data_IF_452153906417
#
_entry.id   IF_452153906417
#
_cell.length_a   1.000
_cell.length_b   1.000
_cell.length_c   1.000
_cell.angle_alpha   90.00
_cell.angle_beta   90.00
_cell.angle_gamma   90.00
#
_symmetry.space_group_name_H-M   'P 1'
#
loop_
_entity.id
_entity.type
_entity.pdbx_description
1 polymer ?
#
# COMPACT_ATOMS: atom_id res chain seq x y z
N UNK A 1 3.35 19.15 8.61
CA UNK A 1 3.47 18.06 8.00
C UNK A 1 3.20 17.70 6.45
N UNK A 2 3.49 16.91 6.00
CA UNK A 2 2.73 16.29 4.73
C UNK A 2 2.17 14.83 4.42
N UNK A 3 1.40 14.76 3.71
CA UNK A 3 0.30 13.45 3.49
C UNK A 3 1.56 12.28 3.75
N UNK A 4 2.35 12.45 2.57
CA UNK A 4 3.61 11.76 2.35
C UNK A 4 4.39 10.94 3.42
N UNK A 5 4.60 12.46 4.71
CA UNK A 5 5.03 11.84 5.61
C UNK A 5 4.48 10.94 6.77
N UNK A 6 2.96 11.54 7.01
CA UNK A 6 2.12 10.65 7.33
C UNK A 6 2.21 9.07 6.97
N UNK A 7 1.66 8.72 5.75
CA UNK A 7 1.78 7.52 4.91
C UNK A 7 2.95 6.97 5.16
N UNK A 8 4.16 7.36 4.97
CA UNK A 8 5.27 6.58 5.40
C UNK A 8 5.36 6.19 6.74
N UNK A 9 4.99 6.95 7.92
CA UNK A 9 4.70 6.40 9.15
C UNK A 9 3.48 5.24 9.53
N UNK A 10 2.65 5.45 8.38
CA UNK A 10 1.64 4.27 8.64
C UNK A 10 1.98 3.00 8.03
N UNK A 11 3.03 2.83 7.19
CA UNK A 11 3.46 1.76 6.03
C UNK A 11 4.74 1.28 7.10
N UNK A 12 5.02 1.81 8.20
CA UNK A 12 6.07 1.27 9.20
C UNK A 12 5.03 0.02 9.96
N UNK A 13 5.19 -1.06 9.49
CA UNK A 13 4.66 -2.71 9.89
C UNK A 13 5.24 -3.15 10.86
N UNK A 14 5.33 -4.57 10.96
CA UNK A 14 5.99 -5.50 11.93
C UNK A 14 6.56 -5.95 10.94
N UNK A 15 6.73 -6.03 9.69
CA UNK A 15 7.40 -7.21 8.48
C UNK A 15 8.06 -6.28 7.83
N UNK A 16 9.28 -6.52 7.72
CA UNK A 16 10.10 -5.76 6.52
C UNK A 16 9.69 -5.93 5.29
N UNK A 17 9.23 -7.03 4.54
CA UNK A 17 8.42 -7.12 3.44
C UNK A 17 7.62 -6.13 3.18
N UNK A 18 6.63 -5.74 3.71
CA UNK A 18 5.31 -4.67 3.45
C UNK A 18 6.13 -3.69 3.97
N UNK A 19 6.96 -3.26 4.97
CA UNK A 19 7.54 -1.59 4.44
C UNK A 19 8.23 -1.21 3.44
N UNK A 20 9.28 -2.45 2.53
CA UNK A 20 10.00 -2.02 1.44
C UNK A 20 8.79 -1.87 0.01
N UNK A 21 8.23 -2.55 0.16
CA UNK A 21 7.29 -2.59 -0.89
C UNK A 21 6.19 -1.58 -0.36
N UNK A 22 5.82 -1.14 0.51
CA UNK A 22 4.56 0.27 0.91
C UNK A 22 5.92 1.50 0.36
N UNK A 23 7.11 1.19 0.82
CA UNK A 23 8.17 2.27 0.89
C UNK A 23 8.21 2.33 -0.81
N UNK A 24 8.66 1.31 -1.33
CA UNK A 24 8.96 1.59 -3.16
C UNK A 24 8.01 2.27 -3.55
N UNK A 25 6.68 1.43 -3.49
CA UNK A 25 5.03 2.50 -4.06
C UNK A 25 5.03 4.01 -4.02
N UNK A 26 4.68 4.16 -2.46
CA UNK A 26 5.28 5.28 -2.33
C UNK A 26 6.08 6.38 -2.83
N UNK A 27 7.32 6.26 -3.00
CA UNK A 27 8.19 6.71 -3.59
C UNK A 27 8.18 6.66 -5.52
N UNK A 28 7.68 6.03 -5.88
CA UNK A 28 7.26 5.54 -7.52
C UNK A 28 6.06 6.34 -8.01
N UNK A 29 4.96 6.00 -6.90
CA UNK A 29 3.27 5.98 -7.11
C UNK A 29 2.82 7.34 -6.38
N UNK A 30 3.29 7.37 -5.58
CA UNK A 30 2.68 9.09 -4.77
C UNK A 30 3.06 10.32 -5.50
N UNK A 31 3.94 10.65 -6.40
CA UNK A 31 4.32 11.71 -7.04
C UNK A 31 3.30 11.90 -7.97
N UNK A 32 2.65 10.74 -8.32
CA UNK A 32 1.50 10.50 -9.82
C UNK A 32 0.26 9.94 -9.11
N UNK A 33 0.19 9.94 -8.20
CA UNK A 33 -1.15 9.04 -7.32
C UNK A 33 -2.29 10.29 -7.15
N UNK A 34 -3.10 9.83 -7.55
CA UNK A 34 -4.31 11.31 -7.69
C UNK A 34 -5.20 11.23 -5.72
N UNK A 35 -5.31 12.30 -5.54
CA UNK A 35 -6.32 12.59 -4.35
C UNK A 35 -7.05 10.96 -3.99
N UNK A 36 -7.72 10.62 -4.69
CA UNK A 36 -8.36 9.40 -4.74
C UNK A 36 -7.91 8.27 -4.30
N UNK A 37 -6.63 8.23 -5.14
CA UNK A 37 -5.47 7.22 -5.06
C UNK A 37 -4.44 7.19 -3.45
N UNK A 38 -4.39 8.07 -3.25
CA UNK A 38 -4.04 8.19 -1.82
C UNK A 38 -5.30 8.35 -0.32
N UNK A 39 -6.43 8.74 -0.68
CA UNK A 39 -7.68 7.88 -0.05
C UNK A 39 -7.88 6.47 0.02
N UNK A 40 -7.96 5.53 -0.78
CA UNK A 40 -7.77 4.79 -1.10
C UNK A 40 -6.28 3.56 -0.55
N UNK A 41 -5.60 3.92 -0.36
CA UNK A 41 -4.39 4.03 0.27
C UNK A 41 -4.45 3.98 1.71
N UNK A 42 -4.67 5.05 1.92
CA UNK A 42 -4.61 5.16 3.71
C UNK A 42 -5.77 4.34 4.22
N UNK A 43 -7.25 3.94 3.30
CA UNK A 43 -7.94 2.74 4.12
C UNK A 43 -7.94 1.69 3.86
N UNK A 44 -6.83 1.47 3.22
CA UNK A 44 -5.93 0.24 2.66
C UNK A 44 -5.13 0.13 4.34
N UNK A 45 -4.37 0.82 4.14
CA UNK A 45 -3.29 1.19 5.14
C UNK A 45 -4.32 1.36 6.79
N UNK A 46 -5.56 1.31 7.03
CA UNK A 46 -6.12 0.78 7.78
C UNK A 46 -6.81 -0.48 8.55
N UNK A 47 -6.00 -1.53 7.65
CA UNK A 47 -6.29 -3.01 7.44
C UNK A 47 -5.20 -3.43 8.28
N UNK A 48 -5.52 -4.52 8.57
CA UNK A 48 -4.48 -5.53 9.28
C UNK A 48 -3.36 -5.68 8.47
N UNK A 49 -2.19 -5.86 9.09
CA UNK A 49 -0.85 -6.50 8.50
C UNK A 49 -1.14 -7.19 7.41
N UNK A 50 -1.30 -8.57 8.50
CA UNK A 50 -1.71 -10.20 8.22
C UNK A 50 -2.39 -10.05 6.67
N UNK A 51 -3.84 -8.92 6.61
CA UNK A 51 -4.76 -9.07 4.99
C UNK A 51 -3.73 -8.87 4.19
N UNK A 52 -2.91 -8.07 4.51
CA UNK A 52 -2.29 -6.78 3.31
C UNK A 52 -1.61 -7.75 2.77
N UNK A 53 -0.94 -8.21 3.40
CA UNK A 53 0.12 -9.38 3.12
C UNK A 53 -0.21 -10.38 2.43
N UNK A 54 -1.71 -11.22 2.63
CA UNK A 54 -2.11 -12.16 2.09
C UNK A 54 -3.14 -11.43 1.05
N UNK A 55 -3.67 -9.91 0.93
CA UNK A 55 -4.03 -9.77 -0.64
C UNK A 55 -2.73 -9.95 -1.16
N UNK A 56 -1.81 -9.03 -0.98
CA UNK A 56 -0.65 -9.05 -1.56
C UNK A 56 -0.40 -10.07 -2.32
N UNK A 57 -0.22 -11.47 -1.89
CA UNK A 57 0.22 -12.51 -1.99
C UNK A 57 -0.71 -13.39 -2.76
N UNK A 58 -1.93 -12.86 -3.11
CA UNK A 58 -3.51 -13.47 -3.59
C UNK A 58 -3.78 -14.73 -2.70
N UNK A 59 -3.52 -14.52 -1.27
CA UNK A 59 -4.14 -15.16 -0.32
C UNK A 59 -5.38 -14.71 -0.48
N UNK A 60 -5.64 -13.79 -0.18
CA UNK A 60 -7.00 -12.65 0.58
C UNK A 60 -7.81 -12.25 -0.40
N UNK A 61 -9.04 -12.16 -0.76
CA UNK A 61 -10.16 -11.37 -2.03
C UNK A 61 -9.61 -9.63 -1.69
N UNK A 62 -9.15 -9.11 -3.09
CA UNK A 62 -8.78 -7.74 -3.15
C UNK A 62 -10.30 -7.22 -3.88
N UNK A 63 -11.00 -5.81 -2.68
CA UNK A 63 -11.76 -5.52 -3.27
C UNK A 63 -11.53 -4.58 -4.83
N UNK A 64 -12.46 -4.49 -6.08
CA UNK A 64 -12.40 -3.97 -7.22
C UNK A 64 -11.37 -2.22 -7.22
N UNK A 65 -12.13 -1.80 -5.44
CA UNK A 65 -11.33 -0.10 -5.14
C UNK A 65 -10.05 -0.42 -5.17
N UNK A 66 -9.59 -1.47 -4.67
CA UNK A 66 -7.97 -1.43 -4.40
C UNK A 66 -7.25 -2.44 -4.93
N UNK A 67 -8.14 -2.94 -6.12
CA UNK A 67 -7.37 -3.99 -7.51
C UNK A 67 -6.08 -3.22 -7.71
N UNK A 68 -6.54 -2.34 -8.68
CA UNK A 68 -5.17 -1.86 -9.28
C UNK A 68 -3.95 -1.68 -8.09
N UNK A 69 -4.28 -0.97 -6.87
CA UNK A 69 -3.15 -0.69 -5.73
C UNK A 69 -2.22 -1.66 -5.63
N UNK A 70 -3.27 -3.37 -5.03
CA UNK A 70 -2.34 -4.27 -4.72
C UNK A 70 -1.70 -5.13 -6.23
N UNK A 71 -2.04 -4.65 -7.51
CA UNK A 71 -1.18 -5.16 -8.36
C UNK A 71 0.08 -4.17 -9.10
N UNK A 72 0.18 -2.89 -8.16
CA UNK A 72 1.21 -2.22 -8.37
C UNK A 72 2.05 -2.99 -6.74
N UNK A 73 1.69 -2.79 -6.41
CA UNK A 73 2.04 -3.53 -4.84
C UNK A 73 3.47 -4.77 -5.04
N UNK A 74 2.09 -5.75 -6.14
CA UNK A 74 2.88 -6.82 -6.28
C UNK A 74 4.02 -6.52 -7.42
N UNK A 75 3.59 -5.90 -8.51
CA UNK A 75 4.89 -5.63 -9.19
C UNK A 75 5.79 -4.84 -8.40
N UNK A 76 6.06 -4.38 -7.38
CA UNK A 76 6.76 -3.58 -6.47
C UNK A 76 7.59 -4.65 -5.75
N UNK A 77 7.29 -5.86 -5.45
CA UNK A 77 7.74 -6.85 -4.92
C UNK A 77 8.64 -8.07 -5.66
N UNK A 78 8.36 -7.84 -6.96
CA UNK A 78 9.52 -8.62 -7.88
C UNK A 78 10.33 -7.76 -8.14
#
# INVERSE_FOLDING_TARGET
MSELSRLKMRCRRGMKELDVVFQHYLETYYPSASPEDIQHLDELLDMQDPLLFGMVLGLDPVPNAYASLIEQLRKAHD
#
